data_IF_297576172897
#
_entry.id   IF_297576172897
#
_cell.length_a   1.000
_cell.length_b   1.000
_cell.length_c   1.000
_cell.angle_alpha   90.00
_cell.angle_beta   90.00
_cell.angle_gamma   90.00
#
_symmetry.space_group_name_H-M   'P 1'
#
loop_
_entity.id
_entity.type
_entity.pdbx_description
1 polymer ?
#
# COMPACT_ATOMS: atom_id res chain seq x y z
N UNK A 1 -4.07 48.84 44.71
CA UNK A 1 -3.81 48.36 43.10
C UNK A 1 -4.08 47.15 43.21
N UNK A 2 -5.71 47.05 42.70
CA UNK A 2 -5.77 45.17 42.63
C UNK A 2 -5.98 45.08 41.10
N UNK A 3 -5.55 44.59 40.12
CA UNK A 3 -5.46 44.38 38.74
C UNK A 3 -6.20 43.32 38.70
N UNK A 4 -7.48 43.74 37.75
CA UNK A 4 -8.70 42.61 37.41
C UNK A 4 -7.80 42.30 36.32
N UNK A 5 -7.75 41.13 36.19
CA UNK A 5 -7.03 40.27 34.63
C UNK A 5 -8.43 39.85 33.55
N UNK A 6 -8.94 41.01 32.76
CA UNK A 6 -9.94 40.09 32.19
C UNK A 6 -9.52 38.84 31.22
N UNK A 7 -9.81 37.68 31.59
CA UNK A 7 -9.76 36.40 31.27
C UNK A 7 -10.43 36.69 29.44
N UNK A 8 -9.54 37.27 28.35
CA UNK A 8 -10.28 37.37 27.07
C UNK A 8 -10.08 35.58 26.50
N UNK A 9 -10.39 34.46 26.57
CA UNK A 9 -10.74 34.30 25.92
C UNK A 9 -12.40 34.18 24.96
N UNK A 10 -11.58 35.08 23.84
CA UNK A 10 -13.24 35.02 22.82
C UNK A 10 -13.15 33.26 22.03
N UNK A 11 -14.08 32.90 22.27
CA UNK A 11 -14.59 31.85 21.67
C UNK A 11 -14.57 31.96 19.70
N UNK A 12 -13.49 31.49 18.90
CA UNK A 12 -13.87 31.93 18.05
C UNK A 12 -15.17 31.74 17.18
N UNK A 13 -16.02 32.56 17.18
CA UNK A 13 -17.69 31.91 16.57
C UNK A 13 -17.21 30.95 14.93
N UNK A 14 -17.04 30.02 15.53
CA UNK A 14 -17.02 29.53 14.30
C UNK A 14 -18.38 29.31 13.80
N UNK A 15 -18.21 29.43 12.39
CA UNK A 15 -19.34 30.02 11.98
C UNK A 15 -20.26 28.48 11.50
N UNK A 16 -21.64 28.50 12.06
CA UNK A 16 -22.56 27.90 12.55
C UNK A 16 -22.71 26.83 11.55
N UNK A 17 -21.88 25.73 11.42
CA UNK A 17 -22.24 25.01 10.09
C UNK A 17 -23.70 24.64 10.15
N UNK A 18 -24.43 24.96 8.58
CA UNK A 18 -25.54 24.26 8.81
C UNK A 18 -25.87 22.92 8.76
N UNK A 19 -26.52 22.17 9.99
CA UNK A 19 -26.69 20.98 10.44
C UNK A 19 -26.75 20.25 9.79
N UNK A 20 -28.05 20.36 8.64
CA UNK A 20 -27.76 19.48 7.17
C UNK A 20 -26.55 19.12 6.42
N UNK A 21 -26.03 19.92 6.31
CA UNK A 21 -24.62 19.77 5.40
C UNK A 21 -23.65 18.65 5.77
N UNK A 22 -23.81 17.65 4.97
CA UNK A 22 -22.47 16.57 5.27
C UNK A 22 -21.63 16.23 4.12
N UNK A 23 -20.47 16.19 4.37
CA UNK A 23 -19.75 15.63 3.47
C UNK A 23 -19.41 13.99 3.10
N UNK A 24 -19.13 13.19 2.16
CA UNK A 24 -18.90 11.81 1.85
C UNK A 24 -18.39 11.57 1.50
N UNK A 25 -16.89 11.12 2.17
CA UNK A 25 -16.00 10.73 1.48
C UNK A 25 -16.10 9.14 0.84
N UNK A 26 -15.97 8.91 -0.50
CA UNK A 26 -16.13 7.73 -1.26
C UNK A 26 -15.32 7.29 -2.40
N UNK A 27 -15.57 5.98 -2.58
CA UNK A 27 -14.45 5.47 -3.84
C UNK A 27 -14.95 5.35 -4.93
N UNK A 28 -14.78 4.84 -5.62
CA UNK A 28 -15.36 4.68 -7.44
C UNK A 28 -16.60 3.82 -7.43
N UNK A 29 -17.17 3.73 -6.19
CA UNK A 29 -18.78 2.63 -6.54
C UNK A 29 -19.23 3.50 -6.62
N UNK A 30 -19.64 4.14 -7.69
CA UNK A 30 -20.60 5.09 -7.98
C UNK A 30 -22.10 4.33 -7.42
N UNK A 31 -22.94 3.31 -7.52
CA UNK A 31 -23.68 2.67 -6.96
C UNK A 31 -23.96 3.17 -5.79
N UNK A 32 -22.71 2.42 -4.68
CA UNK A 32 -23.20 2.99 -3.31
C UNK A 32 -23.23 4.46 -2.87
N UNK A 33 -22.26 5.19 -3.67
CA UNK A 33 -22.44 6.35 -3.28
C UNK A 33 -23.73 7.22 -3.72
N UNK A 34 -24.21 6.60 -4.70
CA UNK A 34 -26.07 7.42 -5.42
C UNK A 34 -26.71 7.10 -4.21
N UNK A 35 -26.82 5.53 -3.85
CA UNK A 35 -27.73 5.06 -2.09
C UNK A 35 -27.74 6.05 -1.30
N UNK A 36 -26.51 5.77 -0.94
CA UNK A 36 -26.10 6.66 0.04
C UNK A 36 -26.50 8.42 0.17
N UNK A 37 -26.20 8.81 -0.76
CA UNK A 37 -27.06 10.00 -1.25
C UNK A 37 -28.31 10.66 -1.30
N UNK A 38 -29.29 9.33 -1.80
CA UNK A 38 -30.38 9.06 -1.84
C UNK A 38 -31.26 9.24 -0.72
N UNK A 39 -30.16 8.35 0.13
CA UNK A 39 -30.66 7.70 1.91
C UNK A 39 -30.66 9.46 2.57
N UNK A 40 -29.58 10.02 2.35
CA UNK A 40 -29.10 11.21 3.57
C UNK A 40 -30.31 12.17 2.64
N UNK A 41 -30.25 12.32 1.83
CA UNK A 41 -31.48 13.23 1.04
C UNK A 41 -32.90 12.61 2.20
N UNK A 42 -33.22 11.77 1.63
CA UNK A 42 -34.36 11.39 2.33
C UNK A 42 -34.54 11.33 3.92
N UNK A 43 -33.94 11.54 4.67
CA UNK A 43 -33.58 11.66 6.72
C UNK A 43 -33.68 13.84 6.28
N UNK A 44 -33.28 13.78 4.98
CA UNK A 44 -33.32 15.51 5.38
C UNK A 44 -32.09 16.09 5.10
N UNK A 45 -30.84 15.64 5.08
CA UNK A 45 -29.55 16.13 4.65
C UNK A 45 -29.19 16.70 3.77
N UNK A 46 -27.75 17.22 3.45
CA UNK A 46 -27.90 18.24 2.16
C UNK A 46 -26.22 17.43 1.91
N UNK A 47 -26.31 16.38 1.71
CA UNK A 47 -24.62 15.92 1.02
C UNK A 47 -23.69 16.82 0.03
N UNK A 48 -22.95 17.15 0.84
CA UNK A 48 -21.96 18.19 -0.22
C UNK A 48 -21.15 17.49 -1.35
N UNK A 49 -21.24 17.88 -3.05
CA UNK A 49 -20.58 17.09 -3.52
C UNK A 49 -19.57 17.15 -4.20
N UNK A 50 -18.68 16.69 -4.47
CA UNK A 50 -16.92 17.32 -4.89
C UNK A 50 -16.91 18.67 -5.35
N UNK A 51 -18.10 18.53 -6.49
CA UNK A 51 -18.04 19.87 -7.41
C UNK A 51 -18.47 21.17 -6.74
N UNK A 52 -19.10 20.87 -5.75
CA UNK A 52 -19.37 21.99 -4.67
C UNK A 52 -18.37 22.31 -3.78
N UNK A 53 -18.11 21.17 -3.35
CA UNK A 53 -16.62 21.83 -2.50
C UNK A 53 -15.85 22.14 -3.44
N UNK A 54 -15.41 21.96 -4.52
CA UNK A 54 -14.62 22.48 -5.52
C UNK A 54 -14.91 23.81 -5.73
N UNK A 55 -16.02 24.64 -5.60
CA UNK A 55 -16.30 25.62 -5.90
C UNK A 55 -16.41 26.57 -4.73
N UNK A 56 -16.57 26.06 -3.23
CA UNK A 56 -16.30 26.73 -2.21
C UNK A 56 -14.80 27.22 -2.04
N UNK A 57 -13.71 26.36 -2.48
CA UNK A 57 -12.56 27.59 -2.58
C UNK A 57 -12.44 28.54 -3.44
N UNK A 58 -13.51 29.04 -3.92
CA UNK A 58 -13.06 30.15 -4.97
C UNK A 58 -12.10 30.26 -5.98
N UNK A 59 -11.26 29.34 -6.45
CA UNK A 59 -10.09 28.96 -7.45
C UNK A 59 -10.90 28.10 -8.47
N UNK A 60 -10.46 28.41 -9.64
CA UNK A 60 -10.83 27.54 -10.91
C UNK A 60 -10.16 26.05 -11.27
N UNK A 61 -9.03 25.81 -10.60
CA UNK A 61 -8.23 24.93 -10.35
C UNK A 61 -7.59 24.69 -8.78
N UNK A 62 -8.47 24.29 -8.01
CA UNK A 62 -7.77 23.91 -6.49
C UNK A 62 -7.47 23.23 -6.09
N UNK A 63 -6.09 23.06 -5.08
CA UNK A 63 -5.67 21.93 -5.00
C UNK A 63 -6.49 21.06 -3.91
N UNK A 64 -5.86 19.81 -3.88
CA UNK A 64 -6.96 18.79 -3.09
C UNK A 64 -7.38 18.56 -1.91
N UNK A 65 -6.58 19.24 -1.45
CA UNK A 65 -5.99 19.42 0.41
C UNK A 65 -7.49 20.44 0.33
N UNK A 66 -7.37 21.66 -0.74
CA UNK A 66 -8.14 22.67 -0.07
C UNK A 66 -9.70 22.62 -0.29
N UNK A 67 -9.98 21.91 -1.28
CA UNK A 67 -11.22 21.30 -1.45
C UNK A 67 -11.93 20.56 -0.21
N UNK A 68 -10.80 19.70 0.60
CA UNK A 68 -11.40 19.24 1.56
C UNK A 68 -11.48 20.00 2.65
N UNK A 69 -10.57 21.03 3.27
CA UNK A 69 -10.51 21.95 3.45
C UNK A 69 -11.81 22.38 3.88
N UNK A 70 -12.28 23.31 2.48
CA UNK A 70 -13.47 23.92 2.39
C UNK A 70 -14.68 22.91 3.03
N UNK A 71 -14.51 22.26 2.37
CA UNK A 71 -15.62 20.81 3.21
C UNK A 71 -15.57 20.36 4.23
N UNK A 72 -14.77 19.90 4.88
CA UNK A 72 -14.50 20.08 6.13
C UNK A 72 -15.00 21.37 6.96
N UNK A 73 -15.07 22.33 6.91
CA UNK A 73 -14.84 23.39 7.26
C UNK A 73 -16.50 23.66 7.25
N UNK A 74 -16.90 23.63 6.29
CA UNK A 74 -18.56 23.73 6.49
C UNK A 74 -19.82 22.59 5.96
N UNK A 75 -18.81 21.29 6.59
CA UNK A 75 -20.17 19.71 6.90
C UNK A 75 -20.05 20.05 8.11
N UNK A 76 -21.55 19.91 8.79
CA UNK A 76 -21.89 19.34 10.23
C UNK A 76 -21.56 17.97 10.58
N UNK A 77 -21.38 16.72 9.53
CA UNK A 77 -20.58 15.75 9.78
C UNK A 77 -19.89 14.91 8.26
N UNK A 78 -18.99 14.46 8.88
CA UNK A 78 -18.58 13.55 7.46
C UNK A 78 -18.12 12.17 7.64
N UNK A 79 -18.91 11.75 6.40
CA UNK A 79 -19.04 10.08 6.02
C UNK A 79 -18.27 9.74 5.66
N UNK A 80 -17.62 8.87 6.16
CA UNK A 80 -16.51 8.02 5.45
C UNK A 80 -17.16 6.54 4.73
N UNK A 81 -17.76 6.24 3.39
CA UNK A 81 -18.17 5.22 2.91
C UNK A 81 -17.41 4.12 2.40
N UNK A 82 -17.20 3.13 3.22
CA UNK A 82 -16.26 2.04 2.84
C UNK A 82 -17.04 1.05 1.80
N UNK A 83 -16.32 0.70 0.27
CA UNK A 83 -16.68 0.10 -0.25
C UNK A 83 -15.66 -0.74 -0.80
N UNK A 84 -15.71 -1.99 -1.20
CA UNK A 84 -14.80 -3.08 -1.46
C UNK A 84 -14.16 -2.88 -2.86
N UNK A 85 -13.63 -1.94 -3.44
CA UNK A 85 -13.11 -0.96 -4.06
C UNK A 85 -11.78 -1.76 -5.11
N UNK A 86 -11.13 -1.85 -4.23
CA UNK A 86 -9.61 -2.69 -4.39
C UNK A 86 -9.31 -3.79 -3.59
N UNK A 87 -8.83 -4.62 -4.82
CA UNK A 87 -8.17 -5.89 -4.50
C UNK A 87 -6.98 -6.01 -3.42
N UNK A 88 -6.35 -6.33 -2.35
CA UNK A 88 -5.44 -6.68 -1.35
C UNK A 88 -4.47 -7.80 -1.59
N UNK A 89 -3.63 -7.42 -1.28
CA UNK A 89 -2.67 -8.69 -0.66
C UNK A 89 -1.96 -8.10 0.26
N UNK A 90 -1.78 -8.80 1.43
CA UNK A 90 -0.04 -8.76 1.94
C UNK A 90 1.07 -9.07 1.35
N UNK A 91 2.00 -7.96 1.14
CA UNK A 91 3.30 -8.90 0.18
C UNK A 91 3.98 -10.56 0.76
N UNK A 92 3.93 -11.51 0.38
CA UNK A 92 4.42 -12.98 1.09
C UNK A 92 5.49 -12.89 1.60
N UNK A 93 6.53 -12.44 1.72
CA UNK A 93 7.93 -12.30 2.41
C UNK A 93 7.49 -11.78 3.60
N UNK A 94 6.10 -11.32 3.82
CA UNK A 94 6.01 -10.29 4.89
C UNK A 94 5.20 -11.49 5.87
N UNK A 95 4.20 -12.02 5.27
CA UNK A 95 3.51 -13.16 5.87
C UNK A 95 3.84 -14.17 6.86
N UNK A 96 3.01 -15.02 7.41
CA UNK A 96 3.22 -16.43 7.68
C UNK A 96 2.70 -17.50 7.63
N UNK A 97 3.09 -18.63 7.62
CA UNK A 97 2.44 -19.73 7.51
C UNK A 97 0.83 -19.25 7.81
N UNK A 98 0.10 -19.87 6.98
CA UNK A 98 -1.36 -19.90 7.58
C UNK A 98 -1.92 -18.37 7.55
N UNK A 99 -0.99 -17.58 7.29
CA UNK A 99 -1.57 -15.71 7.41
C UNK A 99 -3.24 -15.08 6.75
N UNK A 100 -4.15 -14.97 6.87
CA UNK A 100 -5.16 -14.66 6.10
C UNK A 100 -5.31 -13.63 4.89
N UNK A 101 -3.93 -12.88 5.49
CA UNK A 101 -3.29 -11.53 4.62
C UNK A 101 -3.15 -12.11 3.25
N UNK A 102 -2.32 -13.29 2.80
CA UNK A 102 -2.22 -13.84 1.98
C UNK A 102 -3.04 -14.24 1.04
N UNK A 103 -4.12 -14.46 1.40
CA UNK A 103 -5.39 -14.89 0.59
C UNK A 103 -6.01 -12.74 0.10
N UNK A 104 -6.80 -12.86 -0.91
CA UNK A 104 -7.08 -11.85 -1.78
C UNK A 104 -7.98 -11.17 -0.61
N UNK A 105 -7.76 -10.02 -0.16
CA UNK A 105 -8.81 -9.15 0.28
C UNK A 105 -9.45 -7.95 -0.18
N UNK A 106 -10.36 -7.27 0.17
CA UNK A 106 -11.11 -6.06 -0.34
C UNK A 106 -11.15 -5.06 0.46
N UNK A 107 -10.62 -4.08 0.02
CA UNK A 107 -10.37 -2.61 1.08
C UNK A 107 -10.83 -1.48 0.32
N UNK A 108 -11.13 -0.45 0.85
CA UNK A 108 -11.69 1.01 0.13
C UNK A 108 -10.32 1.56 -0.57
N UNK A 109 -10.67 2.01 -1.52
CA UNK A 109 -9.64 3.01 -2.24
C UNK A 109 -8.25 3.93 -1.50
N UNK A 110 -7.25 3.86 -1.36
CA UNK A 110 -6.16 4.10 -0.53
C UNK A 110 -6.64 5.91 -0.67
N UNK A 111 -7.16 6.43 -1.67
CA UNK A 111 -7.67 7.96 -1.45
C UNK A 111 -8.55 8.32 -0.26
N UNK A 112 -9.45 7.34 -0.30
CA UNK A 112 -10.59 6.97 0.73
C UNK A 112 -9.92 6.65 2.15
N UNK A 113 -9.11 5.91 2.08
CA UNK A 113 -8.48 5.60 3.68
C UNK A 113 -7.65 6.69 4.27
N UNK A 114 -6.68 7.97 3.12
CA UNK A 114 -6.25 9.01 3.19
C UNK A 114 -7.23 10.13 3.81
N UNK A 115 -8.36 10.21 2.89
CA UNK A 115 -9.16 10.98 3.49
C UNK A 115 -9.82 11.05 4.91
N UNK A 116 -10.34 9.38 5.11
CA UNK A 116 -10.77 9.24 6.26
C UNK A 116 -9.79 9.71 7.59
N UNK A 117 -8.72 9.09 7.70
CA UNK A 117 -7.47 9.99 8.40
C UNK A 117 -7.39 11.50 9.02
N UNK A 118 -7.54 12.30 7.37
CA UNK A 118 -7.49 13.25 7.80
C UNK A 118 -8.86 14.23 8.68
N UNK A 119 -9.81 13.16 7.98
CA UNK A 119 -11.43 14.08 8.81
C UNK A 119 -10.91 13.58 10.21
N UNK A 120 -10.79 12.53 10.45
CA UNK A 120 -10.70 12.08 11.77
C UNK A 120 -9.71 13.07 12.84
N UNK A 121 -8.70 13.11 12.31
CA UNK A 121 -7.40 13.87 12.70
C UNK A 121 -7.90 15.09 12.91
N UNK A 122 -9.09 15.39 11.97
CA UNK A 122 -9.65 16.93 12.35
C UNK A 122 -10.61 16.73 13.03
N UNK A 123 -11.52 15.97 12.91
CA UNK A 123 -13.05 15.94 13.96
C UNK A 123 -13.52 14.87 13.79
N UNK A 124 -12.73 13.67 14.68
CA UNK A 124 -13.21 12.77 15.06
C UNK A 124 -14.59 12.20 15.49
N UNK A 125 -15.24 13.17 16.24
CA UNK A 125 -16.83 13.10 17.10
C UNK A 125 -17.50 13.17 15.83
N UNK A 126 -17.10 14.09 14.81
CA UNK A 126 -18.72 14.34 13.55
C UNK A 126 -17.78 13.56 11.99
N UNK A 127 -17.25 12.80 12.93
CA UNK A 127 -16.44 11.42 11.73
C UNK A 127 -17.11 10.24 11.74
N UNK A 128 -18.26 10.01 11.04
CA UNK A 128 -18.95 8.59 10.54
C UNK A 128 -18.53 7.90 10.10
N UNK A 129 -17.91 6.38 10.17
CA UNK A 129 -17.43 5.52 9.25
C UNK A 129 -18.75 4.32 9.51
N UNK A 130 -18.91 4.40 7.82
CA UNK A 130 -19.91 3.09 7.18
C UNK A 130 -19.11 2.71 6.04
N UNK A 131 -19.32 1.19 6.40
CA UNK A 131 -18.90 0.41 5.70
C UNK A 131 -20.43 -0.45 4.86
N UNK A 132 -20.02 -0.47 3.50
CA UNK A 132 -21.10 -1.33 2.31
C UNK A 132 -20.23 -2.52 1.46
N UNK A 133 -20.56 -4.15 2.40
CA UNK A 133 -19.75 -4.77 1.71
C UNK A 133 -18.98 -4.97 3.04
N UNK A 134 -17.96 -6.50 2.12
CA UNK A 134 -16.97 -6.68 3.05
C UNK A 134 -15.85 -6.08 3.03
N UNK A 135 -15.13 -5.38 3.65
CA UNK A 135 -14.05 -4.77 3.31
C UNK A 135 -12.52 -5.14 4.30
N UNK A 136 -11.38 -5.00 4.45
CA UNK A 136 -10.49 -5.70 5.29
C UNK A 136 -10.49 -4.57 6.12
N UNK A 137 -10.39 -4.81 7.54
CA UNK A 137 -10.06 -4.33 8.69
C UNK A 137 -8.93 -4.14 9.04
N UNK A 138 -8.43 -2.64 9.28
CA UNK A 138 -7.04 -2.39 9.42
C UNK A 138 -6.63 -2.16 11.39
N UNK A 139 -6.06 -2.03 11.56
CA UNK A 139 -5.51 -2.16 13.55
C UNK A 139 -6.20 -0.44 13.73
N UNK A 140 -6.10 0.20 13.24
CA UNK A 140 -6.23 1.93 13.40
C UNK A 140 -7.65 2.15 13.66
N UNK A 141 -8.77 1.52 12.95
CA UNK A 141 -10.22 1.31 12.92
C UNK A 141 -10.50 0.63 13.65
N UNK A 142 -9.99 -0.41 14.08
CA UNK A 142 -10.92 -1.64 15.46
C UNK A 142 -11.19 -0.82 16.60
N UNK A 143 -10.74 0.64 17.26
CA UNK A 143 -11.18 1.41 18.35
C UNK A 143 -12.39 1.69 17.95
N UNK A 144 -12.93 1.87 16.97
CA UNK A 144 -14.01 2.74 16.74
C UNK A 144 -15.31 1.97 16.06
N UNK A 145 -16.52 2.45 16.22
CA UNK A 145 -17.49 1.70 15.99
C UNK A 145 -17.97 2.06 14.79
N UNK A 146 -18.37 0.99 14.01
CA UNK A 146 -18.65 1.28 12.28
C UNK A 146 -20.18 0.93 12.30
N UNK A 147 -21.09 1.63 11.22
CA UNK A 147 -21.92 1.37 10.54
C UNK A 147 -21.94 0.56 9.50
N UNK A 148 -21.81 -0.76 9.62
CA UNK A 148 -22.30 -1.46 8.53
C UNK A 148 -23.55 -1.84 8.08
N UNK A 149 -23.58 -1.45 6.89
CA UNK A 149 -25.43 -1.49 6.29
C UNK A 149 -25.45 -2.69 5.10
N UNK A 150 -26.57 -3.27 5.77
CA UNK A 150 -27.23 -4.07 4.72
C UNK A 150 -28.20 -4.07 4.00
N UNK A 151 -28.40 -2.85 3.54
CA UNK A 151 -30.03 -2.37 3.27
C UNK A 151 -31.38 -2.67 4.15
N UNK A 152 -31.16 -3.33 5.55
CA UNK A 152 -32.40 -3.19 6.69
C UNK A 152 -32.75 -1.71 6.63
N UNK A 153 -33.93 -1.41 7.70
CA UNK A 153 -34.14 -0.25 7.66
C UNK A 153 -33.61 -0.55 9.06
N UNK A 154 -33.36 -1.36 9.97
CA UNK A 154 -32.38 -0.86 10.89
C UNK A 154 -31.21 -0.65 11.20
N UNK A 155 -30.70 -1.28 10.22
CA UNK A 155 -28.80 -0.22 9.73
C UNK A 155 -28.99 1.19 8.97
N UNK A 156 -30.25 1.22 8.40
CA UNK A 156 -30.59 2.95 8.49
C UNK A 156 -30.88 3.92 9.60
N UNK A 157 -31.37 2.81 10.22
CA UNK A 157 -31.73 3.65 11.52
C UNK A 157 -30.53 4.07 12.72
N UNK A 158 -29.73 3.07 12.59
CA UNK A 158 -27.93 3.26 13.14
C UNK A 158 -27.17 4.15 12.30
N UNK A 159 -27.41 4.66 11.28
CA UNK A 159 -26.58 5.16 10.39
C UNK A 159 -27.37 6.68 10.72
N UNK A 160 -28.08 6.62 10.62
CA UNK A 160 -29.42 8.17 11.44
C UNK A 160 -28.73 8.40 12.88
N UNK A 161 -29.17 7.69 13.08
CA UNK A 161 -29.24 7.84 15.45
C UNK A 161 -27.44 8.47 15.07
N UNK A 162 -26.86 7.95 14.68
CA UNK A 162 -24.96 8.27 14.70
C UNK A 162 -25.02 9.94 13.76
N UNK A 163 -25.47 9.92 12.72
CA UNK A 163 -25.41 11.04 12.18
C UNK A 163 -26.41 12.23 13.35
N UNK A 164 -27.61 11.95 13.97
CA UNK A 164 -28.36 13.19 15.09
C UNK A 164 -27.21 13.09 16.05
N UNK A 165 -26.40 12.02 16.71
CA UNK A 165 -25.24 12.15 17.78
C UNK A 165 -23.96 13.27 17.40
N UNK A 166 -23.72 13.21 15.76
CA UNK A 166 -22.51 14.00 15.01
C UNK A 166 -23.26 15.78 15.24
N UNK A 167 -24.38 15.81 15.18
CA UNK A 167 -24.73 17.48 15.49
C UNK A 167 -26.18 17.56 14.29
N UNK A 168 -26.10 16.49 13.26
CA UNK A 168 -27.02 16.56 11.90
C UNK A 168 -28.54 16.54 12.26
N UNK A 169 -29.12 17.49 11.58
CA UNK A 169 -30.61 17.88 11.86
C UNK A 169 -31.36 16.92 11.33
N UNK A 170 -31.38 15.43 11.51
CA UNK A 170 -31.94 14.60 10.59
C UNK A 170 -33.72 14.86 10.82
N UNK A 171 -34.65 14.44 9.72
CA UNK A 171 -35.49 13.65 9.78
C UNK A 171 -36.52 12.78 9.41
N UNK A 172 -36.42 12.13 10.21
CA UNK A 172 -37.56 10.65 10.60
C UNK A 172 -38.74 10.66 10.22
N UNK A 173 -39.00 11.43 10.12
CA UNK A 173 -40.59 11.44 10.21
C UNK A 173 -41.26 10.51 9.00
N UNK A 174 -42.44 9.55 8.94
CA UNK A 174 -42.38 8.38 7.86
C UNK A 174 -41.68 7.93 7.67
N UNK A 175 -41.99 7.07 6.33
CA UNK A 175 -41.39 5.82 6.37
C UNK A 175 -40.90 5.58 5.08
N UNK A 176 -40.63 7.00 3.99
CA UNK A 176 -40.47 6.77 2.64
C UNK A 176 -38.91 6.73 3.03
N UNK A 177 -37.97 6.97 3.46
CA UNK A 177 -36.46 6.55 3.84
C UNK A 177 -36.33 5.45 4.51
N UNK A 178 -37.25 4.67 5.07
CA UNK A 178 -36.71 3.38 4.77
C UNK A 178 -35.85 2.44 3.88
N UNK A 179 -36.43 3.06 2.84
CA UNK A 179 -36.28 2.06 0.93
C UNK A 179 -35.56 3.37 0.13
N UNK A 180 -34.80 4.11 0.81
CA UNK A 180 -34.37 5.18 -0.11
C UNK A 180 -33.42 5.19 -0.33
N UNK A 181 -32.80 5.30 -1.46
CA UNK A 181 -31.46 4.98 -2.50
C UNK A 181 -31.12 3.20 -2.12
N UNK A 182 -30.62 2.76 -2.66
CA UNK A 182 -29.90 1.05 -2.91
C UNK A 182 -29.06 0.79 -1.91
N UNK A 183 -28.72 0.72 -0.68
CA UNK A 183 -28.16 0.33 0.08
C UNK A 183 -27.74 -1.37 0.22
N UNK A 184 -28.00 -2.06 -0.71
CA UNK A 184 -27.54 -3.48 -0.89
C UNK A 184 -25.65 -3.42 -0.81
N UNK A 185 -25.37 -4.56 0.16
CA UNK A 185 -23.87 -5.02 0.32
C UNK A 185 -23.34 -5.28 -1.30
N UNK A 186 -22.70 -4.66 -1.96
CA UNK A 186 -21.88 -4.98 -3.24
C UNK A 186 -21.45 -6.72 -3.50
N UNK A 187 -21.93 -7.38 -4.54
CA UNK A 187 -21.45 -8.58 -4.46
C UNK A 187 -20.26 -8.67 -4.09
N UNK A 188 -19.55 -10.05 -3.19
CA UNK A 188 -18.11 -10.11 -3.35
C UNK A 188 -17.26 -10.54 -4.76
N UNK A 189 -16.58 -9.81 -4.66
CA UNK A 189 -15.80 -10.08 -6.18
C UNK A 189 -15.44 -11.47 -6.39
N UNK A 190 -15.06 -11.47 -8.25
CA UNK A 190 -15.09 -12.93 -8.48
C UNK A 190 -16.30 -13.62 -9.09
N UNK A 191 -17.22 -12.84 -8.50
CA UNK A 191 -19.11 -13.29 -9.18
C UNK A 191 -19.06 -15.16 -9.01
N UNK A 192 -18.27 -15.43 -7.55
CA UNK A 192 -18.58 -16.71 -7.42
C UNK A 192 -17.33 -17.75 -7.99
N UNK A 193 -16.41 -17.37 -8.42
CA UNK A 193 -14.82 -17.81 -8.60
C UNK A 193 -13.96 -17.01 -7.75
N UNK A 194 -12.98 -18.37 -7.78
CA UNK A 194 -11.83 -17.81 -6.68
C UNK A 194 -11.45 -16.44 -7.20
N UNK A 195 -11.29 -15.53 -6.50
CA UNK A 195 -10.12 -14.42 -7.06
C UNK A 195 -8.92 -14.97 -7.08
N UNK A 196 -8.07 -14.52 -8.39
CA UNK A 196 -7.07 -15.37 -8.94
C UNK A 196 -6.13 -14.90 -8.05
N UNK A 197 -5.57 -15.63 -7.56
CA UNK A 197 -4.05 -15.75 -6.71
C UNK A 197 -3.36 -15.14 -7.38
N UNK A 198 -2.63 -13.82 -6.91
CA UNK A 198 -1.91 -13.22 -7.48
C UNK A 198 -0.96 -14.31 -7.87
N UNK A 199 -0.32 -14.46 -9.37
CA UNK A 199 0.78 -15.50 -9.81
C UNK A 199 1.62 -15.45 -8.56
N UNK A 200 2.40 -16.27 -7.81
CA UNK A 200 3.28 -15.90 -7.24
C UNK A 200 4.05 -15.10 -7.75
N UNK A 201 5.04 -14.08 -7.23
CA UNK A 201 5.62 -12.99 -7.85
C UNK A 201 6.81 -14.39 -8.62
N UNK A 202 6.89 -14.54 -10.05
CA UNK A 202 8.06 -15.52 -10.31
C UNK A 202 9.37 -14.77 -10.34
N UNK A 203 9.56 -13.71 -8.87
CA UNK A 203 10.40 -12.70 -9.04
C UNK A 203 9.93 -12.41 -7.61
N UNK A 204 9.68 -12.80 -6.45
CA UNK A 204 10.23 -12.67 -4.70
C UNK A 204 10.38 -14.41 -4.69
N UNK A 205 10.50 -15.08 -5.48
CA UNK A 205 11.51 -16.60 -5.07
C UNK A 205 12.48 -16.79 -4.23
N UNK A 206 12.35 -17.38 -3.48
CA UNK A 206 13.97 -17.60 -2.56
C UNK A 206 14.18 -17.94 -3.53
N UNK A 207 14.81 -17.39 -4.47
CA UNK A 207 16.14 -17.38 -5.73
C UNK A 207 16.90 -16.63 -5.12
N UNK A 208 18.47 -16.95 -4.74
CA UNK A 208 19.60 -16.12 -4.53
C UNK A 208 20.04 -15.02 -5.69
N UNK A 209 20.10 -13.87 -5.24
CA UNK A 209 20.33 -13.13 -5.91
C UNK A 209 22.13 -12.71 -5.55
N UNK A 210 22.82 -13.50 -7.02
CA UNK A 210 24.97 -12.99 -7.05
C UNK A 210 24.73 -11.65 -7.57
N UNK A 211 25.91 -10.91 -7.40
CA UNK A 211 26.63 -9.99 -7.51
C UNK A 211 27.77 -10.17 -7.44
N UNK A 212 28.68 -9.89 -8.63
CA UNK A 212 29.94 -10.06 -9.30
C UNK A 212 30.65 -8.77 -9.03
N UNK A 213 32.05 -8.53 -8.88
CA UNK A 213 32.40 -7.41 -8.44
C UNK A 213 33.88 -7.83 -8.47
N UNK A 214 34.95 -6.95 -9.10
CA UNK A 214 36.27 -7.17 -9.17
C UNK A 214 36.83 -6.14 -8.55
N UNK A 215 37.84 -6.81 -7.35
CA UNK A 215 38.45 -6.44 -6.96
C UNK A 215 40.45 -6.20 -6.87
N UNK A 216 40.38 -5.21 -6.83
CA UNK A 216 42.11 -4.78 -7.37
C UNK A 216 42.72 -4.63 -5.94
N UNK A 217 43.89 -5.61 -6.21
CA UNK A 217 44.88 -5.58 -4.79
C UNK A 217 45.68 -5.05 -5.03
N UNK A 218 46.26 -4.24 -6.01
CA UNK A 218 46.64 -2.66 -6.24
C UNK A 218 48.20 -2.85 -6.32
N UNK A 219 48.77 -4.31 -6.37
CA UNK A 219 50.18 -3.84 -7.00
C UNK A 219 50.81 -5.20 -7.23
N UNK A 220 50.05 -6.61 -7.34
CA UNK A 220 50.18 -7.81 -8.40
C UNK A 220 49.68 -7.63 -9.87
N UNK A 221 49.69 -8.61 -10.47
CA UNK A 221 49.07 -8.89 -11.25
C UNK A 221 47.82 -10.11 -11.50
N UNK A 222 47.24 -9.75 -10.08
CA UNK A 222 46.02 -10.85 -9.90
C UNK A 222 45.13 -9.67 -9.20
N UNK A 223 44.27 -9.62 -9.17
CA UNK A 223 42.85 -9.43 -8.91
C UNK A 223 41.79 -10.43 -8.27
N UNK A 224 40.73 -10.12 -8.04
CA UNK A 224 39.86 -11.44 -7.02
C UNK A 224 38.22 -10.39 -7.68
N UNK A 225 37.40 -11.85 -8.41
CA UNK A 225 36.48 -11.70 -8.64
C UNK A 225 35.79 -12.27 -7.07
N UNK A 226 34.72 -11.12 -6.44
CA UNK A 226 34.00 -11.27 -5.24
C UNK A 226 32.64 -11.29 -5.61
N UNK A 227 31.91 -12.80 -5.47
CA UNK A 227 30.58 -12.96 -5.64
C UNK A 227 30.04 -12.99 -4.38
N UNK A 228 28.80 -12.17 -4.21
CA UNK A 228 28.23 -12.22 -3.13
C UNK A 228 26.64 -12.55 -3.53
N UNK A 229 25.88 -12.99 -2.06
CA UNK A 229 24.76 -13.57 -2.37
C UNK A 229 23.98 -12.60 -1.53
N UNK A 230 22.90 -11.25 -2.25
CA UNK A 230 21.90 -10.62 -1.78
C UNK A 230 20.73 -10.75 -1.70
N UNK A 231 20.61 -12.11 -2.33
CA UNK A 231 19.48 -12.63 -2.36
C UNK A 231 18.36 -13.39 -0.90
N UNK A 232 17.56 -13.80 -0.53
CA UNK A 232 17.36 -14.92 0.11
C UNK A 232 17.30 -16.21 0.05
N UNK A 233 17.68 -17.19 0.19
CA UNK A 233 18.28 -17.85 0.53
C UNK A 233 19.81 -18.69 0.24
N UNK A 234 19.92 -19.77 0.06
CA UNK A 234 21.56 -20.11 0.27
C UNK A 234 21.27 -20.79 -0.90
N UNK A 235 22.95 -20.90 -2.00
CA UNK A 235 23.33 -21.53 -3.00
C UNK A 235 24.35 -22.79 -3.03
N UNK A 236 23.80 -23.87 -3.41
CA UNK A 236 24.47 -24.65 -3.60
C UNK A 236 25.14 -25.16 -5.15
N UNK A 237 26.15 -25.87 -4.64
CA UNK A 237 27.03 -25.98 -5.51
C UNK A 237 27.29 -25.05 -6.98
N UNK A 238 28.10 -23.91 -6.31
CA UNK A 238 28.08 -22.74 -6.65
C UNK A 238 28.71 -22.78 -7.56
N UNK A 239 29.48 -22.22 -8.72
CA UNK A 239 30.45 -22.57 -9.75
C UNK A 239 30.50 -21.39 -11.03
N UNK A 240 31.60 -21.27 -11.42
CA UNK A 240 32.00 -19.69 -12.01
C UNK A 240 32.86 -20.49 -13.71
N UNK A 241 32.25 -19.75 -14.46
CA UNK A 241 32.36 -19.91 -15.36
C UNK A 241 32.72 -18.95 -16.38
N UNK A 242 34.27 -18.62 -17.33
CA UNK A 242 34.08 -17.40 -18.20
C UNK A 242 34.90 -18.14 -19.25
N UNK A 243 35.09 -16.91 -20.13
CA UNK A 243 36.04 -17.01 -21.73
C UNK A 243 36.94 -17.36 -21.34
N UNK A 244 38.18 -18.07 -21.81
CA UNK A 244 39.79 -18.00 -21.50
C UNK A 244 40.40 -17.56 -21.01
N UNK A 245 40.25 -16.17 -22.25
CA UNK A 245 40.97 -14.39 -22.22
C UNK A 245 40.39 -13.83 -21.05
N UNK A 246 39.35 -13.87 -20.33
CA UNK A 246 38.96 -13.61 -18.96
C UNK A 246 39.96 -13.65 -17.91
N UNK A 247 40.85 -15.07 -17.88
CA UNK A 247 42.06 -15.49 -17.04
C UNK A 247 41.41 -16.18 -15.85
N UNK A 248 40.48 -17.02 -15.14
CA UNK A 248 39.98 -17.55 -13.85
C UNK A 248 41.26 -18.52 -13.58
N UNK A 249 41.57 -18.20 -12.52
CA UNK A 249 42.50 -19.24 -11.89
C UNK A 249 42.05 -19.48 -10.46
N UNK A 250 41.39 -20.90 -10.35
CA UNK A 250 41.33 -21.38 -9.23
C UNK A 250 42.78 -21.81 -8.68
N UNK A 251 42.69 -21.31 -7.53
CA UNK A 251 44.20 -21.49 -6.58
C UNK A 251 44.32 -23.02 -6.10
N UNK A 252 43.14 -23.21 -5.83
CA UNK A 252 43.06 -25.25 -5.23
C UNK A 252 42.08 -25.89 -6.14
N UNK A 253 42.07 -27.00 -6.37
CA UNK A 253 41.28 -27.85 -7.17
C UNK A 253 39.75 -28.39 -6.12
N UNK A 254 39.44 -27.38 -4.92
CA UNK A 254 38.22 -27.85 -4.16
C UNK A 254 38.09 -26.17 -4.05
N UNK A 255 38.59 -25.43 -4.70
CA UNK A 255 37.36 -23.85 -4.07
C UNK A 255 36.29 -24.03 -5.06
N UNK A 256 36.22 -24.19 -6.02
CA UNK A 256 34.89 -24.47 -6.90
C UNK A 256 34.82 -25.95 -7.41
N UNK A 257 33.42 -26.34 -7.41
CA UNK A 257 32.41 -25.78 -7.11
C UNK A 257 32.11 -25.21 -5.75
N UNK A 258 31.60 -24.33 -4.92
CA UNK A 258 31.33 -24.23 -3.86
C UNK A 258 30.15 -25.13 -3.44
N UNK A 259 30.45 -25.30 -1.92
CA UNK A 259 29.44 -26.43 -2.43
C UNK A 259 27.65 -25.91 -1.18
N UNK A 260 28.10 -24.59 -0.94
CA UNK A 260 27.25 -23.69 -0.20
C UNK A 260 27.89 -22.52 0.01
N UNK A 261 26.95 -21.54 -0.59
CA UNK A 261 27.14 -19.98 -0.39
C UNK A 261 25.64 -19.41 0.26
N UNK A 262 25.82 -19.02 1.60
CA UNK A 262 24.62 -18.29 2.93
C UNK A 262 24.20 -17.35 2.06
N UNK A 263 22.76 -16.68 2.04
CA UNK A 263 22.75 -15.65 2.46
C UNK A 263 23.48 -14.16 2.94
N UNK A 264 24.19 -12.95 2.36
CA UNK A 264 24.48 -12.12 2.85
C UNK A 264 26.49 -12.67 2.58
N UNK A 265 27.12 -13.98 2.48
CA UNK A 265 28.06 -14.00 2.01
C UNK A 265 28.95 -14.16 0.96
N UNK A 266 30.31 -14.00 0.75
CA UNK A 266 30.81 -13.88 -0.41
C UNK A 266 31.90 -14.85 -0.54
N UNK A 267 32.09 -15.05 -1.72
CA UNK A 267 32.98 -16.02 -2.54
C UNK A 267 33.78 -15.19 -3.10
N UNK A 268 35.01 -15.58 -3.51
CA UNK A 268 36.12 -15.32 -4.06
C UNK A 268 36.64 -16.26 -5.23
N UNK A 269 36.99 -15.48 -6.91
CA UNK A 269 37.96 -16.77 -7.40
C UNK A 269 38.82 -14.91 -8.22
N UNK A 270 39.66 -16.23 -7.92
CA UNK A 270 40.88 -14.46 -8.87
C UNK A 270 41.01 -15.10 -10.00
N UNK A 271 41.32 -13.75 -10.57
CA UNK A 271 41.74 -13.71 -11.90
C UNK A 271 43.08 -13.31 -12.14
N UNK A 272 44.13 -13.76 -13.24
CA UNK A 272 44.88 -13.48 -13.64
C UNK A 272 45.03 -12.40 -14.85
N UNK A 273 45.31 -11.00 -14.91
CA UNK A 273 45.97 -10.28 -16.13
C UNK A 273 46.47 -10.77 -17.02
N UNK A 274 46.47 -11.26 -18.25
CA UNK A 274 47.15 -11.20 -19.26
C UNK A 274 48.43 -9.94 -19.48
N UNK A 275 49.56 -10.08 -20.24
CA UNK A 275 50.52 -9.37 -20.35
C UNK A 275 50.68 -8.50 -21.80
N UNK A 276 49.36 -8.75 -22.50
CA UNK A 276 49.47 -8.63 -24.00
C UNK A 276 48.95 -6.99 -23.70
N UNK A 277 49.47 -6.51 -25.00
CA UNK A 277 49.00 -4.71 -25.39
C UNK A 277 47.93 -4.38 -25.42
N UNK A 278 46.98 -5.76 -25.41
CA UNK A 278 45.71 -5.07 -25.75
C UNK A 278 44.57 -5.33 -24.26
N UNK A 279 45.09 -6.59 -23.62
CA UNK A 279 44.53 -7.16 -22.58
C UNK A 279 44.99 -5.98 -21.23
N UNK A 280 45.27 -5.14 -21.42
CA UNK A 280 45.56 -3.53 -20.29
C UNK A 280 44.33 -3.09 -20.70
N UNK A 281 42.95 -3.18 -21.96
CA UNK A 281 42.02 -2.30 -22.39
C UNK A 281 40.49 -2.66 -21.63
N UNK A 282 40.24 -3.98 -21.51
CA UNK A 282 39.33 -4.62 -20.43
C UNK A 282 38.87 -4.22 -18.71
N UNK A 283 38.63 -3.04 -18.83
CA UNK A 283 38.25 -3.26 -16.85
C UNK A 283 36.97 -3.84 -16.93
N UNK A 284 36.59 -4.31 -17.48
CA UNK A 284 35.20 -5.27 -17.61
C UNK A 284 35.08 -6.75 -18.24
N UNK A 285 34.35 -7.70 -18.35
CA UNK A 285 34.28 -9.10 -18.61
C UNK A 285 32.89 -9.36 -17.92
N UNK A 286 32.54 -10.35 -19.22
CA UNK A 286 31.65 -11.18 -18.21
C UNK A 286 31.84 -12.48 -17.48
N UNK A 287 31.25 -12.82 -16.56
CA UNK A 287 31.14 -14.23 -16.16
C UNK A 287 29.99 -14.51 -16.09
N UNK A 288 29.70 -16.16 -16.00
CA UNK A 288 28.64 -17.16 -16.25
C UNK A 288 28.79 -17.90 -14.30
N UNK A 289 27.75 -17.14 -13.47
CA UNK A 289 27.79 -17.81 -12.22
C UNK A 289 26.55 -18.94 -12.69
N UNK A 290 27.12 -20.54 -12.01
CA UNK A 290 25.77 -21.13 -12.21
C UNK A 290 25.85 -21.84 -10.61
N UNK A 291 24.79 -22.95 -10.26
CA UNK A 291 24.15 -23.64 -8.98
C UNK A 291 23.10 -24.02 -9.01
N UNK A 292 22.46 -24.00 -7.73
CA UNK A 292 21.37 -25.02 -7.07
C UNK A 292 20.90 -24.34 -6.48
N UNK A 293 19.39 -24.05 -6.36
CA UNK A 293 18.96 -24.17 -4.97
C UNK A 293 18.63 -25.21 -3.95
N UNK A 294 18.54 -25.31 -2.73
CA UNK A 294 17.92 -26.29 -1.87
C UNK A 294 16.85 -27.24 -2.59
N UNK A 295 16.47 -27.18 -2.99
CA UNK A 295 15.03 -27.55 -3.87
C UNK A 295 15.13 -28.87 -5.14
N UNK A 296 17.25 -28.28 -5.40
CA UNK A 296 17.77 -28.47 -6.52
C UNK A 296 17.23 -27.87 -7.83
N UNK A 297 16.50 -26.84 -7.76
CA UNK A 297 16.16 -25.62 -8.94
C UNK A 297 17.70 -25.35 -9.49
N UNK A 298 17.72 -25.07 -10.76
CA UNK A 298 19.31 -24.88 -11.51
C UNK A 298 19.11 -23.50 -11.35
N UNK A 299 20.45 -22.66 -11.39
CA UNK A 299 20.73 -21.31 -11.03
C UNK A 299 21.66 -21.04 -12.23
N UNK A 300 21.74 -20.32 -13.42
CA UNK A 300 22.72 -19.43 -14.34
C UNK A 300 22.26 -18.04 -14.77
N UNK A 301 23.27 -17.44 -14.33
CA UNK A 301 23.13 -15.83 -14.47
C UNK A 301 24.68 -15.79 -14.77
N UNK A 302 24.53 -14.77 -16.07
CA UNK A 302 25.42 -13.88 -16.49
C UNK A 302 25.56 -12.36 -15.89
N UNK A 303 26.43 -12.62 -15.14
CA UNK A 303 27.55 -11.46 -14.41
C UNK A 303 28.48 -10.09 -15.27
N UNK A 304 27.99 -8.96 -15.54
CA UNK A 304 28.94 -8.38 -15.95
C UNK A 304 29.95 -7.41 -15.14
N UNK A 305 30.98 -7.98 -14.94
CA UNK A 305 31.74 -7.64 -13.82
C UNK A 305 32.98 -5.96 -14.25
N UNK A 306 32.75 -5.10 -13.91
CA UNK A 306 33.13 -3.69 -14.35
C UNK A 306 34.37 -3.57 -12.71
N UNK A 307 35.48 -2.72 -13.43
CA UNK A 307 36.80 -2.58 -12.27
C UNK A 307 35.65 -1.17 -11.77
N UNK A 308 35.54 -1.35 -9.88
CA UNK A 308 35.29 0.22 -9.59
C UNK A 308 36.82 1.17 -9.88
#
# INVERSE_FOLDING_TARGET
MQTTAEDGRGADPRKVADPRKVFVIHGRNEHARRGLFEFLRAIGLDPIEWSEAGRMTGKGSPYIGEILDAAFGSAQAVVVLQTPDDVTYLHESLTHPGDPECNAQMQPRPNVLFEAGMAMGRDADRTVIVELGQVKVFSDIHGRHVVRLDNSVKKRQDLASRLETAGCATRLTGTDWHEAGDLTPPVPPGGGLPMGHKLPSSQASGTPRLEARYVDNGRSKMGAIQITNHGPGDVYDLDVDAEDEVGLVLRNAGEFPVAKLPAGKSVSVLRMSSDSLASRANSYFNITITGKTVDGTPIEIDEFVSGA
#
